data_IF_779136078046
#
_entry.id   IF_779136078046
#
_cell.length_a   1.000
_cell.length_b   1.000
_cell.length_c   1.000
_cell.angle_alpha   90.00
_cell.angle_beta   90.00
_cell.angle_gamma   90.00
#
_symmetry.space_group_name_H-M   'P 1'
#
loop_
_entity.id
_entity.type
_entity.pdbx_description
1 polymer ?
#
# COMPACT_ATOMS: atom_id res chain seq x y z
N UNK A 1 1.53 23.96 -9.94
CA UNK A 1 2.77 23.12 -10.26
C UNK A 1 2.56 21.94 -9.71
N UNK A 2 2.28 22.06 -8.69
CA UNK A 2 2.89 20.77 -7.23
C UNK A 2 2.18 19.87 -7.82
N UNK A 3 1.11 19.75 -7.98
CA UNK A 3 0.27 18.88 -8.07
C UNK A 3 0.47 17.88 -9.18
N UNK A 4 0.72 18.35 -10.71
CA UNK A 4 1.29 18.28 -11.46
C UNK A 4 2.50 17.10 -12.02
N UNK A 5 3.76 18.06 -10.70
CA UNK A 5 4.98 17.37 -10.23
C UNK A 5 4.81 15.68 -9.70
N UNK A 6 3.97 16.32 -8.86
CA UNK A 6 3.57 15.02 -7.69
C UNK A 6 2.64 13.75 -8.89
N UNK A 7 1.82 14.40 -9.68
CA UNK A 7 1.51 13.36 -10.84
C UNK A 7 2.39 12.95 -11.74
N UNK A 8 3.50 13.57 -12.18
CA UNK A 8 3.98 13.10 -13.27
C UNK A 8 5.20 11.93 -12.19
N UNK A 9 5.51 12.40 -10.81
CA UNK A 9 6.20 11.55 -9.90
C UNK A 9 5.70 10.50 -9.69
N UNK A 10 4.62 10.42 -9.50
CA UNK A 10 3.89 9.33 -9.47
C UNK A 10 3.60 8.45 -10.70
N UNK A 11 3.28 9.08 -11.54
CA UNK A 11 3.66 8.08 -13.17
C UNK A 11 4.77 7.34 -13.47
N UNK A 12 6.09 7.91 -12.72
CA UNK A 12 7.55 7.52 -13.32
C UNK A 12 7.29 6.41 -11.84
N UNK A 13 6.57 6.17 -10.91
CA UNK A 13 6.53 5.05 -9.96
C UNK A 13 7.82 5.53 -8.93
N UNK A 14 7.54 6.61 -8.55
CA UNK A 14 8.98 6.69 -7.88
C UNK A 14 8.21 7.65 -6.88
N UNK A 15 7.44 7.28 -6.08
CA UNK A 15 6.36 7.53 -4.80
C UNK A 15 7.62 7.47 -3.23
N UNK A 16 7.95 8.63 -2.69
CA UNK A 16 8.66 8.62 -1.58
C UNK A 16 8.18 9.08 -0.38
N UNK A 17 8.37 8.95 0.92
CA UNK A 17 8.19 9.17 2.38
C UNK A 17 7.57 11.01 2.11
N UNK A 18 8.40 11.80 1.43
CA UNK A 18 7.63 13.26 1.44
C UNK A 18 6.61 13.66 0.76
N UNK A 19 5.96 12.67 -0.52
CA UNK A 19 5.22 12.79 -0.82
C UNK A 19 4.22 11.90 -0.40
N UNK A 20 4.34 10.98 0.30
CA UNK A 20 2.99 10.41 1.33
C UNK A 20 3.10 11.78 2.13
N UNK A 21 3.69 12.19 3.20
CA UNK A 21 3.84 13.29 3.97
C UNK A 21 3.03 14.57 3.11
N UNK A 22 3.54 14.55 2.67
CA UNK A 22 2.09 15.90 1.55
C UNK A 22 0.96 15.98 1.17
N UNK A 23 0.78 14.33 1.02
CA UNK A 23 -0.54 13.92 0.03
C UNK A 23 -1.09 13.81 1.98
N UNK A 24 -0.59 13.64 3.48
CA UNK A 24 -1.10 13.27 5.01
C UNK A 24 -1.75 14.90 5.48
N UNK A 25 -0.45 16.16 5.27
CA UNK A 25 -0.69 16.88 5.22
C UNK A 25 -1.27 17.80 4.58
N UNK A 26 -2.44 17.28 3.51
CA UNK A 26 -3.21 17.75 3.16
C UNK A 26 -4.37 17.39 3.46
N UNK A 27 -4.38 16.33 4.30
CA UNK A 27 -5.58 15.65 4.87
C UNK A 27 -6.08 16.34 6.21
N UNK A 28 -4.91 16.54 6.92
CA UNK A 28 -4.93 17.01 7.94
C UNK A 28 -5.26 18.16 7.66
N UNK A 29 -5.20 19.28 6.84
CA UNK A 29 -5.32 20.67 6.48
C UNK A 29 -6.82 20.84 6.06
N UNK A 30 -7.55 20.03 5.66
CA UNK A 30 -8.65 19.91 5.35
C UNK A 30 -9.83 19.87 6.52
N UNK A 31 -9.14 19.14 8.11
CA UNK A 31 -9.42 19.29 9.26
C UNK A 31 -10.06 17.69 9.14
N UNK A 32 -11.12 16.95 10.32
CA UNK A 32 -11.75 15.99 10.26
C UNK A 32 -12.75 16.64 9.15
N UNK A 33 -12.87 15.62 8.43
CA UNK A 33 -14.16 15.30 7.32
C UNK A 33 -15.23 15.40 8.19
N UNK A 34 -15.56 15.68 8.98
CA UNK A 34 -16.67 15.11 10.32
C UNK A 34 -17.72 16.81 9.78
N UNK A 35 -16.59 17.70 9.79
CA UNK A 35 -17.58 19.34 9.42
C UNK A 35 -18.22 19.43 8.32
N UNK A 36 -17.77 18.66 7.47
CA UNK A 36 -18.01 18.84 6.08
C UNK A 36 -18.78 17.91 5.50
N UNK A 37 -18.87 16.65 5.84
CA UNK A 37 -19.44 15.46 5.63
C UNK A 37 -21.00 15.19 6.45
N UNK A 38 -21.05 15.72 7.78
CA UNK A 38 -22.40 16.42 8.31
C UNK A 38 -22.85 17.23 7.82
N UNK A 39 -22.66 17.70 6.89
CA UNK A 39 -23.73 18.41 5.98
C UNK A 39 -23.80 18.01 4.63
N UNK A 40 -23.64 16.70 4.67
CA UNK A 40 -24.30 16.22 3.44
C UNK A 40 -25.67 15.03 3.66
N UNK A 41 -26.65 15.54 3.38
CA UNK A 41 -27.74 14.91 3.76
C UNK A 41 -27.88 13.26 3.59
N UNK A 42 -28.33 12.20 4.15
CA UNK A 42 -28.19 10.56 3.69
C UNK A 42 -26.93 10.43 3.99
N UNK A 43 -25.68 10.76 4.49
CA UNK A 43 -24.07 10.17 4.74
C UNK A 43 -23.97 9.95 6.34
N UNK A 44 -24.77 10.74 6.78
CA UNK A 44 -24.68 10.87 8.62
C UNK A 44 -24.22 9.74 9.02
N UNK A 45 -25.18 8.87 8.93
CA UNK A 45 -25.50 7.61 9.48
C UNK A 45 -24.50 6.32 9.30
N UNK A 46 -23.61 6.78 7.72
CA UNK A 46 -22.98 5.72 7.52
C UNK A 46 -21.72 5.50 7.69
N UNK A 47 -21.20 6.97 8.55
CA UNK A 47 -20.03 7.32 9.01
C UNK A 47 -19.51 7.25 10.17
N UNK A 48 -20.09 7.23 10.97
CA UNK A 48 -20.39 6.89 12.87
C UNK A 48 -19.44 6.17 12.85
N UNK A 49 -18.79 4.58 12.59
CA UNK A 49 -17.78 4.33 12.35
C UNK A 49 -16.31 4.73 11.39
N UNK A 50 -16.11 5.67 10.86
CA UNK A 50 -15.33 5.70 10.43
C UNK A 50 -14.52 7.03 11.04
N UNK A 51 -15.19 7.69 11.80
CA UNK A 51 -14.48 8.56 12.83
C UNK A 51 -13.57 8.50 13.54
N UNK A 52 -12.75 7.66 13.82
CA UNK A 52 -11.36 6.82 14.82
C UNK A 52 -10.34 7.44 13.16
N UNK A 53 -10.25 8.89 12.22
CA UNK A 53 -8.95 9.10 12.01
C UNK A 53 -8.33 10.11 12.82
N UNK A 54 -8.29 9.32 14.01
CA UNK A 54 -7.72 10.24 15.57
C UNK A 54 -6.53 10.83 14.80
N UNK A 55 -6.46 12.43 14.96
CA UNK A 55 -5.67 13.04 15.26
C UNK A 55 -4.32 13.05 15.38
N UNK A 56 -4.45 12.15 16.96
CA UNK A 56 -3.52 11.82 17.33
C UNK A 56 -2.51 10.41 16.16
N UNK A 57 -2.73 9.43 16.04
CA UNK A 57 -2.88 9.05 14.85
C UNK A 57 -2.04 9.57 13.61
N UNK A 58 -2.48 10.68 13.31
CA UNK A 58 -1.96 11.62 12.49
C UNK A 58 -0.47 12.21 12.85
N UNK A 59 -0.55 12.95 13.56
CA UNK A 59 0.42 13.24 14.76
C UNK A 59 1.81 12.34 14.82
N UNK A 60 1.34 11.17 14.68
CA UNK A 60 2.27 9.78 15.13
C UNK A 60 3.23 9.93 13.99
N UNK A 61 1.93 9.80 12.56
CA UNK A 61 2.69 9.62 11.45
C UNK A 61 3.59 10.33 10.96
N UNK A 62 3.25 11.71 10.95
CA UNK A 62 4.06 12.69 10.69
C UNK A 62 5.77 13.15 11.64
N UNK A 63 5.15 12.42 12.99
CA UNK A 63 6.64 12.67 13.95
C UNK A 63 7.61 11.51 13.31
N UNK A 64 7.06 10.20 12.48
CA UNK A 64 7.63 9.31 12.23
C UNK A 64 9.04 9.30 10.71
N UNK A 65 7.53 10.29 9.85
CA UNK A 65 8.55 10.48 8.78
C UNK A 65 9.01 11.78 9.08
N UNK A 66 9.45 12.58 10.16
CA UNK A 66 10.37 13.90 10.13
C UNK A 66 11.16 13.37 11.13
N UNK A 67 11.28 11.84 12.01
CA UNK A 67 12.74 11.16 12.14
C UNK A 67 13.48 10.50 11.45
N UNK A 68 13.06 10.46 9.99
CA UNK A 68 13.81 9.89 8.58
C UNK A 68 14.76 10.70 8.36
N UNK A 69 16.06 10.58 7.70
CA UNK A 69 17.01 11.11 7.35
C UNK A 69 16.37 11.30 5.74
N UNK A 70 16.80 12.34 4.83
CA UNK A 70 16.22 12.79 3.39
C UNK A 70 16.44 11.47 2.22
N UNK A 71 17.85 10.82 2.57
CA UNK A 71 17.96 9.38 2.19
C UNK A 71 17.12 8.23 2.18
N UNK A 72 16.87 8.10 3.67
CA UNK A 72 15.61 7.03 4.01
C UNK A 72 13.77 7.49 3.26
N UNK A 73 13.14 8.68 3.71
CA UNK A 73 12.34 9.52 2.73
C UNK A 73 12.18 9.37 1.38
N UNK A 74 13.70 9.67 0.93
CA UNK A 74 13.81 9.23 -0.70
C UNK A 74 13.54 7.89 -1.24
N UNK A 75 13.99 6.83 -0.50
CA UNK A 75 14.40 5.24 -0.97
C UNK A 75 14.07 4.81 0.48
N UNK A 76 12.59 4.41 0.73
CA UNK A 76 12.35 3.53 2.09
C UNK A 76 12.95 2.22 2.04
N UNK A 77 14.17 1.51 0.63
CA UNK A 77 14.26 0.15 0.38
C UNK A 77 16.11 0.36 1.55
N UNK A 78 15.88 1.27 1.94
CA UNK A 78 17.50 1.22 2.87
C UNK A 78 16.70 1.36 3.73
N UNK A 79 15.77 1.05 4.54
CA UNK A 79 15.52 0.67 6.42
C UNK A 79 15.47 -0.57 6.38
N UNK A 80 16.75 -0.73 7.28
CA UNK A 80 16.96 -1.89 7.94
C UNK A 80 16.58 -1.72 9.59
N UNK A 81 16.53 -2.75 10.17
CA UNK A 81 15.83 -3.47 11.49
C UNK A 81 16.56 -1.48 12.35
N UNK A 82 18.21 -1.88 12.21
CA UNK A 82 18.75 -0.46 13.03
C UNK A 82 17.95 0.83 12.73
N UNK A 83 17.72 1.20 11.26
CA UNK A 83 17.07 2.27 11.21
C UNK A 83 15.86 2.61 11.82
N UNK A 84 14.76 1.50 11.52
CA UNK A 84 13.43 1.35 12.39
C UNK A 84 13.75 1.65 13.77
N UNK A 85 14.30 1.01 14.41
CA UNK A 85 14.68 1.27 16.03
C UNK A 85 15.10 2.46 15.91
N UNK A 86 15.89 3.40 15.37
CA UNK A 86 16.46 4.64 15.63
C UNK A 86 15.12 5.58 15.34
N UNK A 87 14.37 5.30 14.34
CA UNK A 87 13.51 5.96 13.57
C UNK A 87 12.34 5.88 15.07
N UNK A 88 11.78 4.97 15.31
CA UNK A 88 10.83 4.94 16.94
C UNK A 88 11.31 5.80 18.30
N UNK A 89 12.39 5.48 18.57
CA UNK A 89 13.26 6.46 19.12
C UNK A 89 12.93 7.51 19.10
N UNK A 90 13.38 7.84 17.96
CA UNK A 90 13.29 9.47 17.57
C UNK A 90 11.82 10.13 17.50
N UNK A 91 11.08 9.61 17.20
CA UNK A 91 9.56 9.56 16.77
C UNK A 91 8.84 9.28 17.94
N UNK A 92 9.28 8.79 19.34
CA UNK A 92 8.31 8.13 20.95
C UNK A 92 7.61 7.27 20.43
N UNK A 93 7.42 6.64 18.95
CA UNK A 93 6.67 5.39 18.92
C UNK A 93 7.23 4.27 18.68
N UNK A 94 6.64 2.98 18.84
CA UNK A 94 6.90 1.50 18.88
C UNK A 94 7.78 1.45 16.79
N UNK A 95 8.23 0.30 17.12
CA UNK A 95 9.09 -0.32 16.02
C UNK A 95 7.95 -0.80 15.26
N UNK A 96 6.74 -1.35 15.75
CA UNK A 96 5.82 -2.23 14.65
C UNK A 96 4.72 -0.74 14.33
N UNK A 97 4.52 0.50 15.02
CA UNK A 97 4.00 1.89 13.94
C UNK A 97 4.67 1.75 13.14
N UNK A 98 6.43 1.67 12.79
CA UNK A 98 7.28 2.23 11.48
C UNK A 98 6.81 1.22 10.64
N UNK A 99 6.72 0.12 10.98
CA UNK A 99 6.60 -1.01 10.13
C UNK A 99 4.95 -0.65 9.76
N UNK A 100 4.18 -0.76 10.19
CA UNK A 100 2.65 -0.08 9.73
C UNK A 100 3.00 1.02 8.76
N UNK A 101 3.83 1.71 9.24
CA UNK A 101 3.65 2.51 8.09
C UNK A 101 4.72 2.27 6.72
N UNK A 102 5.64 1.75 7.00
CA UNK A 102 6.36 1.35 5.56
C UNK A 102 4.97 0.45 4.86
N UNK A 103 4.42 -0.38 5.32
CA UNK A 103 3.49 -1.59 4.61
C UNK A 103 2.53 -0.67 3.97
N UNK A 104 1.79 0.14 4.78
CA UNK A 104 0.97 1.25 4.54
C UNK A 104 1.26 2.32 2.85
N UNK A 105 3.15 2.49 2.96
CA UNK A 105 3.44 3.36 1.89
C UNK A 105 3.42 2.28 0.47
N UNK A 106 4.22 1.08 0.99
CA UNK A 106 4.56 -0.55 -0.05
C UNK A 106 2.94 -0.71 -0.95
N UNK A 107 1.79 -0.69 -0.30
CA UNK A 107 0.65 -0.71 -0.70
C UNK A 107 0.15 0.51 -1.68
N UNK A 108 0.42 1.92 -1.34
CA UNK A 108 0.16 2.73 -2.39
C UNK A 108 0.86 2.79 -3.45
N UNK A 109 2.34 2.30 -3.05
CA UNK A 109 3.19 2.59 -4.20
C UNK A 109 3.12 1.11 -5.05
N UNK A 110 3.02 0.28 -4.70
CA UNK A 110 1.98 -1.07 -5.44
C UNK A 110 0.34 -0.76 -6.46
N UNK A 111 -0.63 0.57 -5.92
CA UNK A 111 -1.76 1.21 -6.64
C UNK A 111 -0.89 1.84 -7.51
N UNK A 112 0.11 2.94 -7.09
CA UNK A 112 0.32 3.67 -8.03
C UNK A 112 1.14 3.44 -9.36
N UNK A 113 2.08 2.24 -9.40
CA UNK A 113 2.34 1.44 -10.49
C UNK A 113 1.88 0.86 -11.01
N UNK A 114 0.86 0.29 -10.47
CA UNK A 114 -0.33 -0.53 -11.30
C UNK A 114 -1.21 0.90 -12.31
N UNK A 115 -2.07 1.55 -11.51
CA UNK A 115 -1.95 2.51 -12.79
C UNK A 115 -1.72 3.34 -13.47
N UNK A 116 -0.20 3.22 -13.48
CA UNK A 116 0.70 4.35 -14.48
C UNK A 116 0.86 3.00 -15.17
N UNK A 117 0.66 1.83 -15.32
CA UNK A 117 1.09 0.68 -16.18
C UNK A 117 -0.60 0.34 -17.11
N UNK A 118 -1.32 1.64 -16.39
CA UNK A 118 -2.50 1.15 -17.50
C UNK A 118 -3.08 -0.12 -16.87
N UNK A 119 -2.84 -0.71 -16.24
CA UNK A 119 -3.58 -2.03 -15.31
C UNK A 119 -4.47 -1.35 -13.90
N UNK A 120 -5.71 -1.20 -13.94
CA UNK A 120 -6.73 -1.23 -13.14
C UNK A 120 -6.40 -1.99 -12.12
N UNK A 121 -5.94 -1.81 -10.68
CA UNK A 121 -5.36 -2.89 -9.43
C UNK A 121 -7.11 -3.48 -9.46
N UNK A 122 -7.39 -5.06 -9.27
CA UNK A 122 -8.32 -5.87 -9.27
C UNK A 122 -8.56 -5.67 -7.98
N UNK A 123 -9.65 -4.40 -7.62
CA UNK A 123 -10.61 -3.94 -6.32
C UNK A 123 -10.66 -5.07 -5.62
N UNK A 124 -10.68 -6.45 -6.34
CA UNK A 124 -10.47 -7.79 -5.58
C UNK A 124 -9.68 -8.27 -4.46
N UNK A 125 -8.25 -7.69 -5.24
CA UNK A 125 -7.14 -7.59 -4.25
C UNK A 125 -6.69 -7.38 -3.45
N UNK A 126 -7.81 -6.02 -2.99
CA UNK A 126 -7.41 -5.09 -2.17
C UNK A 126 -8.83 -5.66 -0.64
N UNK A 127 -9.35 -6.17 -1.28
CA UNK A 127 -10.22 -6.20 -0.03
C UNK A 127 -10.22 -7.73 1.02
N UNK A 128 -9.23 -8.50 0.21
CA UNK A 128 -8.74 -9.76 0.68
C UNK A 128 -9.98 -10.99 0.12
N UNK A 129 -10.83 -10.56 -0.63
CA UNK A 129 -11.44 -11.44 -1.71
C UNK A 129 -10.87 -12.22 -2.40
N UNK A 130 -10.46 -13.23 -2.25
CA UNK A 130 -9.59 -14.25 -3.08
C UNK A 130 -9.68 -14.23 -4.64
N UNK A 131 -9.64 -14.17 -6.06
CA UNK A 131 -10.03 -13.87 -7.15
C UNK A 131 -10.74 -15.42 -7.35
N UNK A 132 -12.10 -15.66 -7.24
CA UNK A 132 -13.17 -16.67 -7.89
C UNK A 132 -12.93 -15.85 -9.18
N UNK A 133 -12.74 -17.30 -10.26
CA UNK A 133 -12.83 -17.78 -11.41
C UNK A 133 -11.35 -17.38 -12.46
N UNK A 134 -10.56 -18.15 -12.04
CA UNK A 134 -9.78 -18.39 -13.11
C UNK A 134 -8.96 -20.28 -13.44
N UNK A 135 -9.77 -21.16 -13.55
CA UNK A 135 -9.73 -22.13 -13.78
C UNK A 135 -8.46 -22.08 -14.88
N UNK A 136 -7.39 -22.64 -14.42
CA UNK A 136 -5.86 -23.50 -15.46
C UNK A 136 -6.92 -24.51 -16.59
N UNK A 137 -7.28 -23.91 -17.73
CA UNK A 137 -7.04 -24.11 -18.85
C UNK A 137 -5.87 -25.57 -19.03
N UNK A 138 -5.84 -26.93 -19.08
CA UNK A 138 -4.91 -27.71 -19.01
C UNK A 138 -4.63 -27.96 -20.58
N UNK A 139 -3.55 -26.95 -21.59
CA UNK A 139 -3.16 -27.42 -22.61
C UNK A 139 -2.92 -28.85 -22.53
N UNK A 140 -3.30 -29.60 -23.67
CA UNK A 140 -3.46 -30.98 -24.02
C UNK A 140 -1.72 -31.24 -24.88
N UNK A 141 -1.01 -31.74 -24.36
CA UNK A 141 0.26 -32.24 -25.30
C UNK A 141 0.12 -33.51 -25.80
N UNK A 142 -0.16 -34.26 -26.84
CA UNK A 142 -0.57 -35.75 -27.46
C UNK A 142 1.41 -36.03 -28.02
N UNK A 143 1.71 -37.04 -27.36
CA UNK A 143 2.46 -37.37 -27.85
C UNK A 143 2.76 -39.23 -27.37
N UNK A 144 2.97 -40.03 -28.62
CA UNK A 144 2.90 -41.31 -28.66
C UNK A 144 4.05 -41.80 -28.75
N UNK A 145 3.68 -43.47 -27.95
CA UNK A 145 4.28 -44.80 -28.38
C UNK A 145 5.00 -45.91 -27.96
N UNK A 146 4.61 -46.74 -28.02
CA UNK A 146 5.50 -48.18 -28.36
C UNK A 146 5.35 -48.94 -26.83
N UNK A 147 4.22 -49.81 -26.08
CA UNK A 147 4.75 -51.01 -25.86
C UNK A 147 5.76 -51.63 -26.27
N UNK A 148 6.17 -51.89 -25.34
CA UNK A 148 7.00 -53.86 -25.20
C UNK A 148 6.94 -54.41 -24.00
N UNK A 149 6.55 -55.52 -24.12
CA UNK A 149 6.44 -56.69 -23.13
C UNK A 149 7.63 -57.25 -23.06
N UNK A 150 7.64 -58.13 -21.86
CA UNK A 150 8.96 -58.88 -21.13
C UNK A 150 9.31 -58.27 -19.49
N UNK A 151 9.35 -59.21 -18.38
CA UNK A 151 8.85 -60.68 -18.28
C UNK A 151 8.80 -60.90 -16.94
N UNK A 152 7.51 -61.12 -16.34
CA UNK A 152 7.73 -62.61 -15.30
C UNK A 152 8.76 -62.46 -13.98
N UNK A 153 8.01 -62.69 -12.72
CA UNK A 153 8.50 -63.81 -12.12
C UNK A 153 8.39 -63.35 -10.50
N UNK A 154 7.14 -63.04 -9.58
CA UNK A 154 7.59 -63.81 -8.41
C UNK A 154 6.38 -64.56 -8.15
#
# INVERSE_FOLDING_TARGET
DEQKELEARMLKGQFSFDDFLKSYKMLRRMGPLQGVLKLIPGLGQQLDGLDDVDEKHLGRVEAIILSMTPTERARPTVLDGSRRQRIARGSGTSVEEVNRLLDARKQMEKLMKGMSRGKMPDLGALTGAAPVDAAPRRKATKSNKKKKRTKTRR
#
